data_IF_429508290372
#
_entry.id   IF_429508290372
#
_cell.length_a   1.000
_cell.length_b   1.000
_cell.length_c   1.000
_cell.angle_alpha   90.00
_cell.angle_beta   90.00
_cell.angle_gamma   90.00
#
_symmetry.space_group_name_H-M   'P 1'
#
loop_
_entity.id
_entity.type
_entity.pdbx_description
1 polymer ?
#
# COMPACT_ATOMS: atom_id res chain seq x y z
N UNK A 1 -25.14 -21.98 18.27
CA UNK A 1 -23.61 -22.12 17.84
C UNK A 1 -23.48 -21.73 16.79
N UNK A 2 -22.57 -20.43 16.56
CA UNK A 2 -21.75 -20.60 15.58
C UNK A 2 -21.49 -21.11 15.24
N UNK A 3 -20.76 -21.85 13.94
CA UNK A 3 -19.59 -22.52 13.55
C UNK A 3 -18.50 -21.93 13.67
N UNK A 4 -17.39 -22.59 14.02
CA UNK A 4 -16.12 -22.30 14.17
C UNK A 4 -16.05 -22.44 13.05
N UNK A 5 -15.41 -21.07 12.24
CA UNK A 5 -15.21 -21.45 11.12
C UNK A 5 -13.62 -21.51 11.68
N UNK A 6 -12.91 -22.48 11.08
CA UNK A 6 -11.01 -23.19 11.34
C UNK A 6 -10.37 -22.79 10.24
N UNK A 7 -10.14 -21.24 10.61
CA UNK A 7 -9.21 -20.47 9.56
C UNK A 7 -8.03 -21.76 8.70
N UNK A 8 -8.29 -21.92 7.98
CA UNK A 8 -6.72 -22.70 7.33
C UNK A 8 -5.48 -22.48 7.55
N UNK A 9 -4.68 -23.30 7.96
CA UNK A 9 -3.33 -23.77 8.52
C UNK A 9 -2.60 -21.73 7.76
N UNK A 10 -1.97 -20.64 8.60
CA UNK A 10 -1.51 -19.71 8.60
C UNK A 10 -0.90 -19.78 7.30
N UNK A 11 -0.37 -20.45 6.50
CA UNK A 11 0.87 -20.65 5.36
C UNK A 11 0.11 -19.88 4.23
N UNK A 12 -1.45 -20.34 4.25
CA UNK A 12 -1.79 -20.47 2.92
C UNK A 12 -3.15 -19.09 2.01
N UNK A 13 -2.75 -18.11 3.53
CA UNK A 13 -3.38 -16.90 2.94
C UNK A 13 -2.28 -15.92 2.42
N UNK A 14 -1.61 -16.32 0.85
CA UNK A 14 -0.61 -14.91 0.75
C UNK A 14 -1.14 -13.96 -0.19
N UNK A 15 -2.42 -14.05 -0.77
CA UNK A 15 -3.50 -13.35 -1.50
C UNK A 15 -4.55 -12.89 -0.72
N UNK A 16 -4.45 -11.45 -1.58
CA UNK A 16 -6.27 -11.18 -1.01
C UNK A 16 -7.06 -10.72 -2.75
N UNK A 17 -8.12 -11.28 -2.87
CA UNK A 17 -8.76 -11.21 -4.36
C UNK A 17 -9.33 -9.92 -3.72
N UNK A 18 -9.26 -9.16 -4.85
CA UNK A 18 -9.97 -7.37 -5.47
C UNK A 18 -11.22 -7.69 -5.66
N UNK A 19 -12.41 -6.28 -5.70
CA UNK A 19 -13.57 -5.88 -5.57
C UNK A 19 -13.53 -7.05 -7.43
N UNK A 20 -12.25 -6.68 -8.60
CA UNK A 20 -12.76 -7.14 -9.81
C UNK A 20 -12.53 -8.30 -10.16
N UNK A 21 -11.89 -9.15 -9.02
CA UNK A 21 -11.45 -10.78 -8.96
C UNK A 21 -9.99 -10.79 -8.99
N UNK A 22 -8.93 -9.21 -9.26
CA UNK A 22 -7.77 -9.60 -9.27
C UNK A 22 -7.11 -10.05 -7.96
N UNK A 23 -6.32 -11.13 -8.04
CA UNK A 23 -5.58 -11.63 -6.57
C UNK A 23 -4.47 -11.01 -6.32
N UNK A 24 -4.34 -10.21 -5.34
CA UNK A 24 -3.14 -9.59 -4.77
C UNK A 24 -2.29 -9.88 -3.87
N UNK A 25 -1.21 -9.65 -3.93
CA UNK A 25 -0.11 -10.21 -2.86
C UNK A 25 -0.52 -9.49 -1.52
N UNK A 26 -0.39 -9.90 0.14
CA UNK A 26 -0.87 -9.63 1.07
C UNK A 26 0.38 -8.67 1.40
N UNK A 27 1.83 -9.33 1.19
CA UNK A 27 3.19 -8.89 1.54
C UNK A 27 3.67 -8.07 0.45
N UNK A 28 3.94 -6.97 0.16
CA UNK A 28 4.76 -6.36 -0.96
C UNK A 28 5.93 -6.03 -0.14
N UNK A 29 6.95 -5.26 -1.09
CA UNK A 29 8.15 -4.41 -0.80
C UNK A 29 7.63 -2.97 -1.11
N UNK A 30 7.99 -2.20 -0.56
CA UNK A 30 7.49 -0.36 -1.01
C UNK A 30 8.85 0.09 -1.15
N UNK A 31 9.31 1.30 -2.39
CA UNK A 31 10.50 1.92 -2.69
C UNK A 31 10.11 3.23 -2.06
N UNK A 32 9.45 3.51 -1.17
CA UNK A 32 9.25 5.24 -0.22
C UNK A 32 10.42 5.46 0.07
N UNK A 33 11.20 6.66 -0.92
CA UNK A 33 12.50 7.11 0.31
C UNK A 33 13.69 6.12 -0.44
N UNK A 34 13.60 5.23 -1.02
CA UNK A 34 14.66 4.59 -2.46
C UNK A 34 15.19 5.28 -3.19
N UNK A 35 16.48 6.10 -3.04
CA UNK A 35 17.31 6.55 -4.20
C UNK A 35 16.62 6.12 -5.52
N UNK A 36 16.96 6.83 -6.77
CA UNK A 36 17.05 6.39 -8.01
C UNK A 36 18.10 5.19 -8.27
N UNK A 37 19.54 5.65 -7.86
CA UNK A 37 20.53 4.88 -7.84
C UNK A 37 20.27 3.39 -7.13
N UNK A 38 19.73 3.51 -5.92
CA UNK A 38 19.15 2.10 -5.12
C UNK A 38 18.67 1.50 -5.59
N UNK A 39 17.17 1.98 -6.14
CA UNK A 39 16.34 1.10 -6.28
C UNK A 39 16.95 -0.06 -7.24
N UNK A 40 17.62 -0.30 -8.10
CA UNK A 40 17.66 -1.69 -9.05
C UNK A 40 17.96 -2.45 -8.07
N UNK A 41 18.96 -2.15 -7.23
CA UNK A 41 19.45 -3.07 -6.09
C UNK A 41 18.17 -3.72 -5.38
N UNK A 42 17.92 -2.60 -4.41
CA UNK A 42 16.67 -2.97 -3.50
C UNK A 42 16.10 -3.60 -4.11
N UNK A 43 15.27 -3.70 -4.77
CA UNK A 43 14.33 -4.55 -5.97
C UNK A 43 14.48 -5.85 -5.92
N UNK A 44 16.10 -5.90 -6.56
CA UNK A 44 16.68 -7.24 -6.71
C UNK A 44 16.89 -7.77 -5.93
N UNK A 45 17.05 -7.46 -4.49
CA UNK A 45 17.55 -8.07 -3.47
C UNK A 45 16.23 -8.77 -2.56
N UNK A 46 14.93 -7.43 -3.04
CA UNK A 46 13.57 -8.11 -2.70
C UNK A 46 13.09 -9.35 -3.26
N UNK A 47 13.35 -9.08 -4.90
CA UNK A 47 13.03 -10.05 -5.60
C UNK A 47 13.18 -11.31 -4.71
N UNK A 48 14.72 -11.43 -4.80
CA UNK A 48 15.94 -13.17 -4.50
C UNK A 48 15.18 -13.33 -2.82
N UNK A 49 14.85 -12.23 -2.20
CA UNK A 49 13.76 -12.72 -0.69
C UNK A 49 13.09 -13.87 -0.84
N UNK A 50 12.12 -13.58 -1.94
CA UNK A 50 10.77 -14.25 -2.07
C UNK A 50 9.90 -13.24 -2.64
N UNK A 51 9.47 -11.50 -2.23
CA UNK A 51 9.21 -10.76 -2.44
C UNK A 51 8.01 -10.82 -4.16
N UNK A 52 6.74 -10.54 -4.27
CA UNK A 52 6.13 -10.75 -5.81
C UNK A 52 5.48 -9.45 -6.02
N UNK A 53 5.70 -8.48 -4.93
CA UNK A 53 4.94 -7.34 -5.08
C UNK A 53 6.02 -6.26 -4.63
N UNK A 54 5.78 -5.24 -5.62
CA UNK A 54 6.62 -3.58 -5.30
C UNK A 54 5.71 -2.52 -5.68
N UNK A 55 5.92 -1.66 -4.99
CA UNK A 55 5.26 -0.31 -4.57
C UNK A 55 6.52 0.53 -4.76
N UNK A 56 5.75 1.49 -6.11
CA UNK A 56 6.62 2.86 -6.68
C UNK A 56 5.50 3.76 -6.66
N UNK A 57 5.73 5.22 -7.22
CA UNK A 57 5.23 6.38 -7.26
C UNK A 57 5.72 7.05 -8.09
N UNK A 58 5.24 7.50 -8.84
CA UNK A 58 5.99 8.39 -9.87
C UNK A 58 6.57 9.47 -9.19
N UNK A 59 6.40 10.26 -7.83
CA UNK A 59 6.99 11.24 -7.54
C UNK A 59 8.34 10.50 -6.70
N UNK A 60 8.22 9.11 -6.37
CA UNK A 60 8.84 8.25 -5.93
C UNK A 60 10.55 8.75 -7.15
N UNK A 61 10.32 8.82 -8.35
CA UNK A 61 11.49 9.10 -9.41
C UNK A 61 12.48 7.49 -9.15
N UNK A 62 11.80 6.51 -9.29
CA UNK A 62 12.55 5.47 -8.73
C UNK A 62 11.56 4.15 -9.68
N UNK A 63 11.20 4.54 -10.92
CA UNK A 63 10.03 3.43 -11.53
C UNK A 63 11.01 2.89 -12.97
N UNK A 64 12.34 3.42 -13.21
CA UNK A 64 13.33 2.77 -14.21
C UNK A 64 14.10 1.87 -13.27
N UNK A 65 14.41 2.29 -12.21
CA UNK A 65 15.03 1.13 -11.27
C UNK A 65 14.10 0.28 -10.91
N UNK A 66 12.90 0.04 -10.17
CA UNK A 66 12.16 -1.29 -10.08
C UNK A 66 11.81 -1.95 -11.54
N UNK A 67 11.01 -1.37 -12.43
CA UNK A 67 11.46 -2.21 -14.21
C UNK A 67 12.22 -2.81 -14.72
N UNK A 68 13.65 -2.07 -14.33
CA UNK A 68 15.11 -2.72 -14.69
C UNK A 68 15.08 -4.11 -13.77
N UNK A 69 14.70 -3.94 -12.11
CA UNK A 69 15.36 -5.14 -11.53
C UNK A 69 14.16 -6.22 -12.13
N UNK A 70 12.99 -5.87 -12.05
CA UNK A 70 11.95 -7.01 -12.39
C UNK A 70 12.23 -7.80 -13.85
N UNK A 71 12.62 -6.60 -14.93
CA UNK A 71 13.56 -7.00 -16.21
C UNK A 71 14.42 -8.26 -16.01
N UNK A 72 15.36 -8.04 -14.80
CA UNK A 72 16.64 -8.47 -14.65
C UNK A 72 16.61 -9.67 -13.90
N UNK A 73 15.06 -10.05 -12.85
CA UNK A 73 15.09 -10.91 -12.42
C UNK A 73 15.04 -12.45 -12.64
N UNK A 74 15.00 -12.62 -13.88
CA UNK A 74 14.70 -14.19 -14.80
C UNK A 74 13.23 -14.22 -13.86
N UNK A 75 12.32 -13.35 -13.35
CA UNK A 75 10.81 -13.88 -13.43
C UNK A 75 10.35 -13.17 -14.58
N UNK A 76 9.04 -13.92 -15.13
CA UNK A 76 7.98 -13.73 -16.11
C UNK A 76 7.57 -12.45 -15.04
N UNK A 77 6.99 -11.25 -16.18
CA UNK A 77 6.14 -10.17 -15.89
C UNK A 77 5.03 -10.57 -15.04
N UNK A 78 4.33 -11.47 -15.37
CA UNK A 78 2.94 -11.89 -14.42
C UNK A 78 3.77 -12.80 -13.23
N UNK A 79 4.61 -13.00 -12.91
CA UNK A 79 5.11 -13.03 -11.74
C UNK A 79 5.06 -12.20 -10.10
N UNK A 80 5.05 -10.84 -10.78
CA UNK A 80 5.33 -9.78 -10.05
C UNK A 80 4.27 -8.43 -10.37
N UNK A 81 3.61 -8.52 -8.52
CA UNK A 81 2.73 -7.58 -8.96
C UNK A 81 3.57 -6.21 -8.60
N UNK A 82 3.05 -5.58 -9.36
CA UNK A 82 3.62 -3.52 -9.64
C UNK A 82 2.31 -2.71 -9.17
N UNK A 83 2.63 -2.18 -8.43
CA UNK A 83 1.95 -0.82 -7.75
C UNK A 83 2.62 0.60 -8.20
N UNK A 84 1.36 1.52 -8.83
CA UNK A 84 2.18 2.43 -8.75
C UNK A 84 1.34 3.80 -8.88
N UNK A 85 1.54 4.97 -8.86
CA UNK A 85 0.23 6.00 -7.91
C UNK A 85 1.05 7.34 -8.74
N UNK A 86 -0.61 7.85 -9.33
CA UNK A 86 -0.22 9.04 -10.31
C UNK A 86 0.03 10.31 -9.10
N UNK A 87 0.92 11.24 -9.69
CA UNK A 87 1.04 12.39 -8.61
C UNK A 87 0.21 13.25 -8.79
N UNK A 88 0.01 14.87 -7.91
CA UNK A 88 -1.16 15.89 -7.97
C UNK A 88 -0.83 16.40 -9.47
N UNK A 89 0.57 16.61 -9.73
CA UNK A 89 1.04 17.46 -11.08
C UNK A 89 0.47 17.11 -12.03
N UNK A 90 0.26 15.74 -12.21
CA UNK A 90 -0.64 14.91 -13.49
C UNK A 90 -1.86 14.74 -13.33
N UNK A 91 -2.57 15.64 -12.23
CA UNK A 91 -4.15 15.44 -12.55
C UNK A 91 -5.10 16.08 -13.28
N UNK A 92 -4.43 16.80 -14.39
CA UNK A 92 -5.40 17.59 -14.80
C UNK A 92 -5.55 17.87 -16.17
N UNK A 93 -6.18 17.33 -17.02
CA UNK A 93 -6.42 17.83 -18.48
C UNK A 93 -5.92 15.44 -19.31
N UNK A 94 -5.24 16.06 -19.93
CA UNK A 94 -4.11 14.79 -20.32
C UNK A 94 -3.13 14.42 -19.73
N UNK A 95 -2.90 14.86 -18.65
CA UNK A 95 -1.59 14.61 -18.40
C UNK A 95 -1.65 13.44 -17.05
N UNK A 96 -3.23 12.83 -16.65
CA UNK A 96 -3.11 11.49 -16.28
C UNK A 96 -2.72 10.42 -17.03
N UNK A 97 -3.20 10.67 -18.20
CA UNK A 97 -3.01 9.55 -19.79
C UNK A 97 -1.13 9.33 -19.81
N UNK A 98 -0.71 10.68 -20.03
CA UNK A 98 0.38 11.21 -20.47
C UNK A 98 1.52 10.42 -19.53
N UNK A 99 1.42 10.73 -18.15
CA UNK A 99 2.11 10.18 -17.14
C UNK A 99 1.77 8.70 -16.95
N UNK A 100 0.91 8.38 -17.12
CA UNK A 100 0.89 6.65 -16.71
C UNK A 100 1.46 6.11 -18.35
N UNK A 101 1.39 6.36 -19.37
CA UNK A 101 2.51 6.27 -20.37
C UNK A 101 3.87 6.05 -20.38
N UNK A 102 4.15 7.36 -19.95
CA UNK A 102 5.41 8.01 -19.52
C UNK A 102 5.95 6.59 -18.18
N UNK A 103 4.85 5.98 -17.22
CA UNK A 103 5.46 5.46 -16.27
C UNK A 103 5.45 3.49 -16.71
N UNK A 104 4.83 3.32 -17.52
CA UNK A 104 4.92 2.42 -18.83
C UNK A 104 6.66 2.07 -18.69
N UNK A 105 6.48 3.64 -19.53
CA UNK A 105 7.87 3.15 -20.45
C UNK A 105 9.31 3.34 -19.29
N UNK A 106 8.79 3.98 -18.47
CA UNK A 106 10.28 3.68 -17.37
C UNK A 106 10.09 2.57 -16.95
N UNK A 107 8.74 1.57 -16.20
CA UNK A 107 8.95 0.55 -16.43
C UNK A 107 9.25 -0.84 -16.95
N UNK A 108 9.21 -0.52 -17.96
CA UNK A 108 9.18 -1.42 -19.58
C UNK A 108 8.50 -2.37 -19.16
N UNK A 109 7.35 -2.15 -18.81
CA UNK A 109 5.72 -2.80 -19.21
C UNK A 109 5.02 -2.67 -20.03
N UNK A 110 3.84 -3.42 -20.77
CA UNK A 110 2.81 -2.85 -21.10
C UNK A 110 1.39 -2.97 -20.31
N UNK A 111 1.79 -3.32 -18.94
CA UNK A 111 0.69 -2.50 -17.88
C UNK A 111 1.30 -2.79 -16.80
N UNK A 112 0.49 -1.79 -15.53
CA UNK A 112 0.60 -2.19 -13.89
C UNK A 112 -0.53 -2.97 -13.52
N UNK A 113 0.30 -3.43 -12.59
CA UNK A 113 -1.57 -4.28 -11.72
C UNK A 113 -2.11 -3.69 -10.86
N UNK A 114 -1.51 -2.95 -10.06
CA UNK A 114 -2.80 -1.67 -9.85
C UNK A 114 -1.93 -0.24 -9.68
N UNK A 115 -2.78 0.70 -10.21
CA UNK A 115 -2.74 1.98 -10.24
C UNK A 115 -3.56 2.85 -9.38
N UNK A 116 -3.18 3.97 -8.96
CA UNK A 116 -3.70 4.35 -7.74
C UNK A 116 -3.31 6.16 -7.50
N UNK A 117 -4.62 7.11 -7.49
CA UNK A 117 -4.63 8.56 -7.34
C UNK A 117 -4.20 8.69 -6.26
N UNK A 118 -2.36 9.18 -6.00
CA UNK A 118 -1.66 9.27 -4.56
C UNK A 118 -2.21 10.31 -4.27
N UNK A 119 -2.83 11.32 -4.27
CA UNK A 119 -3.38 12.38 -2.86
C UNK A 119 -4.82 12.69 -3.24
N UNK A 120 -5.58 12.87 -2.39
CA UNK A 120 -6.89 13.43 -2.53
C UNK A 120 -7.14 14.86 -2.61
N UNK A 121 -6.41 15.38 -3.05
CA UNK A 121 -6.22 16.97 -3.17
C UNK A 121 -6.76 16.92 -5.41
N UNK A 122 -6.44 18.10 -5.40
CA UNK A 122 -6.89 18.82 -7.27
C UNK A 122 -7.85 17.95 -7.75
N UNK A 123 -7.75 17.74 -9.26
CA UNK A 123 -8.18 16.95 -10.16
C UNK A 123 -8.67 15.57 -10.09
N UNK A 124 -8.61 15.26 -9.11
CA UNK A 124 -8.55 13.90 -8.63
C UNK A 124 -10.06 12.75 -9.39
N UNK A 125 -10.69 13.72 -9.51
CA UNK A 125 -12.01 12.94 -10.27
C UNK A 125 -11.39 12.30 -11.92
N UNK A 126 -10.71 13.96 -12.34
CA UNK A 126 -10.12 13.50 -13.38
C UNK A 126 -9.03 12.95 -14.00
N UNK A 127 -8.30 12.21 -13.10
CA UNK A 127 -7.15 11.57 -12.78
C UNK A 127 -7.92 10.19 -12.44
N UNK A 128 -8.74 10.37 -12.12
CA UNK A 128 -9.98 8.57 -11.61
C UNK A 128 -9.93 8.11 -12.66
N UNK A 129 -10.96 9.25 -13.75
CA UNK A 129 -11.20 8.54 -15.24
C UNK A 129 -10.44 8.50 -15.73
N UNK A 130 -9.57 9.01 -16.01
CA UNK A 130 -8.44 8.59 -16.76
C UNK A 130 -7.64 7.24 -16.50
N UNK A 131 -7.82 6.49 -15.23
CA UNK A 131 -7.66 5.36 -14.84
C UNK A 131 -8.45 4.81 -14.92
N UNK A 132 -10.01 4.96 -15.31
CA UNK A 132 -11.60 3.96 -15.70
C UNK A 132 -10.65 3.40 -17.68
N UNK A 133 -10.53 4.80 -18.45
CA UNK A 133 -10.21 4.56 -19.05
C UNK A 133 -8.91 3.43 -19.69
N UNK A 134 -7.88 3.90 -18.94
CA UNK A 134 -6.73 2.66 -18.53
C UNK A 134 -6.88 1.50 -18.57
N UNK A 135 -7.73 0.92 -17.64
CA UNK A 135 -8.40 -0.28 -17.60
C UNK A 135 -9.31 -0.90 -18.40
N UNK A 136 -10.39 -0.06 -19.04
CA UNK A 136 -10.55 -0.72 -20.05
C UNK A 136 -9.55 -0.87 -21.32
N UNK A 137 -8.39 -0.19 -21.22
CA UNK A 137 -7.31 -0.18 -22.22
C UNK A 137 -6.29 -1.50 -22.27
N UNK A 138 -6.46 -1.97 -20.51
CA UNK A 138 -5.81 -3.09 -20.61
C UNK A 138 -4.32 -2.71 -20.05
N UNK A 139 -4.19 -1.10 -19.72
CA UNK A 139 -2.50 -0.46 -19.38
C UNK A 139 -2.85 -0.49 -17.78
N UNK A 140 -3.62 -0.62 -17.34
CA UNK A 140 -3.66 -1.47 -15.71
C UNK A 140 -4.96 -2.50 -15.95
N UNK A 141 -4.25 -3.21 -14.32
CA UNK A 141 -5.52 -4.85 -13.91
C UNK A 141 -6.50 -3.94 -12.88
N UNK A 142 -6.12 -2.76 -12.29
CA UNK A 142 -7.05 -2.31 -11.47
C UNK A 142 -6.43 -1.44 -10.97
N UNK A 143 -7.62 -0.59 -10.64
CA UNK A 143 -7.41 1.08 -9.81
C UNK A 143 -8.02 1.25 -8.50
N UNK A 144 -7.46 2.04 -7.78
CA UNK A 144 -7.68 2.77 -6.47
C UNK A 144 -7.28 3.99 -6.06
N UNK A 145 -7.23 4.28 -4.60
CA UNK A 145 -7.05 5.82 -4.25
C UNK A 145 -6.11 5.59 -3.35
N UNK A 146 -5.48 6.72 -2.82
CA UNK A 146 -4.61 6.70 -1.54
C UNK A 146 -5.01 7.84 -0.76
N UNK A 147 -5.01 7.79 0.69
CA UNK A 147 -5.05 8.69 1.61
C UNK A 147 -6.64 9.31 1.12
N UNK A 148 -7.82 8.47 0.60
CA UNK A 148 -9.31 9.18 0.86
C UNK A 148 -9.67 8.81 2.26
N UNK A 149 -10.15 9.52 2.85
CA UNK A 149 -10.66 9.26 4.18
C UNK A 149 -12.36 9.07 3.47
N UNK A 150 -13.68 8.37 4.57
CA UNK A 150 -14.80 7.78 4.66
C UNK A 150 -15.61 8.89 3.62
N UNK A 151 -15.49 10.42 3.81
CA UNK A 151 -16.12 11.27 3.52
C UNK A 151 -15.62 11.24 1.37
N UNK A 152 -14.23 11.66 1.32
CA UNK A 152 -13.97 11.54 0.14
C UNK A 152 -13.90 10.19 -1.12
N UNK A 153 -14.01 9.08 -0.19
CA UNK A 153 -14.17 7.64 -0.66
C UNK A 153 -15.47 7.51 -1.72
N UNK A 154 -16.38 7.69 -0.34
CA UNK A 154 -17.95 8.03 -0.76
C UNK A 154 -18.58 8.90 -1.77
N UNK A 155 -17.98 9.76 -1.83
CA UNK A 155 -17.84 10.97 -3.14
C UNK A 155 -18.13 10.36 -4.53
N UNK A 156 -16.47 9.94 -4.34
CA UNK A 156 -15.91 9.06 -5.47
C UNK A 156 -16.79 7.78 -5.88
N UNK A 157 -16.78 7.01 -5.12
CA UNK A 157 -17.36 5.78 -5.34
C UNK A 157 -18.54 6.11 -6.03
N UNK A 158 -19.66 7.19 -5.89
CA UNK A 158 -20.86 7.37 -6.42
C UNK A 158 -20.61 8.13 -7.45
N UNK A 159 -20.08 9.36 -7.45
CA UNK A 159 -19.85 9.75 -8.80
C UNK A 159 -18.54 9.35 -9.88
N UNK A 160 -18.05 8.64 -9.97
CA UNK A 160 -17.52 7.82 -10.83
C UNK A 160 -18.05 6.43 -11.23
N UNK A 161 -17.71 5.63 -12.18
CA UNK A 161 -18.29 4.57 -12.75
C UNK A 161 -17.39 3.22 -12.07
N UNK A 162 -16.42 3.30 -11.69
CA UNK A 162 -15.88 1.91 -11.04
C UNK A 162 -15.14 2.12 -9.86
N UNK A 163 -15.53 1.13 -8.89
CA UNK A 163 -15.16 1.52 -7.54
C UNK A 163 -13.97 1.18 -7.36
N UNK A 164 -13.08 1.86 -6.29
CA UNK A 164 -11.92 1.75 -6.19
C UNK A 164 -11.40 0.22 -5.84
N UNK A 165 -10.64 -0.85 -6.31
CA UNK A 165 -9.76 -2.01 -5.72
C UNK A 165 -9.23 -1.98 -4.24
N UNK A 166 -8.85 -1.01 -3.84
CA UNK A 166 -7.42 -0.40 -2.84
C UNK A 166 -7.67 1.06 -2.24
N UNK A 167 -7.74 1.47 -1.31
CA UNK A 167 -7.54 2.87 -0.46
C UNK A 167 -6.36 2.63 0.17
N UNK A 168 -5.30 3.06 0.17
CA UNK A 168 -3.75 3.09 0.79
C UNK A 168 -3.68 3.64 1.56
N UNK A 169 -3.57 4.00 2.93
CA UNK A 169 -4.13 5.03 3.55
C UNK A 169 -2.53 4.02 4.99
N UNK A 170 -2.19 5.57 6.05
CA UNK A 170 -1.60 5.20 7.12
C UNK A 170 -2.17 3.69 7.75
N UNK A 171 -1.67 3.16 8.05
CA UNK A 171 -1.80 2.11 8.96
C UNK A 171 -0.84 0.82 9.46
N UNK A 172 -1.04 1.14 10.92
CA UNK A 172 -0.12 0.06 11.88
C UNK A 172 -1.11 -0.04 13.25
N UNK A 173 -0.05 -0.31 14.02
CA UNK A 173 -0.42 -0.74 15.67
C UNK A 173 -1.21 0.23 16.21
N UNK A 174 -0.80 1.19 16.06
CA UNK A 174 -0.95 3.14 16.61
C UNK A 174 -1.91 3.34 15.71
N UNK A 175 -2.52 3.19 14.63
CA UNK A 175 -2.98 3.86 13.93
C UNK A 175 -3.93 3.12 12.71
N UNK A 176 -5.19 2.20 13.81
CA UNK A 176 -5.30 0.79 13.22
C UNK A 176 -6.68 1.12 12.12
N UNK A 177 -7.36 2.47 11.65
CA UNK A 177 -8.01 2.78 10.61
C UNK A 177 -9.58 1.83 10.84
N UNK A 178 -10.03 1.81 12.15
CA UNK A 178 -10.99 0.68 12.45
C UNK A 178 -12.46 0.79 11.88
N UNK A 179 -12.24 2.35 12.36
CA UNK A 179 -13.71 3.04 11.50
C UNK A 179 -13.63 3.62 10.09
N UNK A 180 -12.74 3.63 9.45
CA UNK A 180 -12.61 3.96 7.66
C UNK A 180 -12.82 2.64 7.27
N UNK A 181 -12.18 1.89 7.72
CA UNK A 181 -12.07 -0.05 7.26
C UNK A 181 -13.89 0.44 7.03
N UNK A 182 -14.33 0.29 8.17
CA UNK A 182 -15.68 0.15 8.25
C UNK A 182 -16.89 0.34 7.03
N UNK A 183 -16.19 1.66 6.56
CA UNK A 183 -16.62 2.56 5.18
C UNK A 183 -15.90 1.46 3.80
N UNK A 184 -14.78 1.24 3.79
CA UNK A 184 -14.17 0.18 2.74
C UNK A 184 -14.92 -1.13 2.74
N UNK A 185 -15.30 -1.34 4.05
CA UNK A 185 -15.99 -3.18 3.72
C UNK A 185 -17.05 -2.84 2.98
N UNK A 186 -18.10 -1.62 3.47
CA UNK A 186 -19.42 -1.52 3.10
C UNK A 186 -19.37 -1.57 1.04
N UNK A 187 -17.87 -0.65 1.31
CA UNK A 187 -17.45 0.00 -0.63
C UNK A 187 -17.03 -1.52 -1.19
N UNK A 188 -16.76 -2.13 -0.60
CA UNK A 188 -16.04 -3.97 -1.24
C UNK A 188 -14.36 -3.10 -1.43
N UNK A 189 -14.02 -1.73 -1.22
CA UNK A 189 -13.15 -1.75 -0.98
C UNK A 189 -11.70 -2.15 0.33
N UNK A 190 -10.48 -2.21 -0.61
CA UNK A 190 -9.69 -3.37 0.32
C UNK A 190 -8.56 -2.20 1.14
N UNK A 191 -8.34 -2.62 2.34
CA UNK A 191 -7.48 -1.54 3.13
C UNK A 191 -6.06 -2.18 2.63
N UNK A 192 -5.17 -0.88 2.24
CA UNK A 192 -3.77 -1.30 1.97
C UNK A 192 -2.90 -0.46 3.15
N UNK A 193 -1.98 -0.87 3.51
CA UNK A 193 -1.16 0.33 4.61
C UNK A 193 0.44 0.86 3.72
N UNK A 194 0.27 2.02 4.39
CA UNK A 194 1.33 2.44 3.98
C UNK A 194 1.93 2.91 5.38
N UNK A 195 3.14 2.84 6.01
CA UNK A 195 3.66 3.26 6.96
C UNK A 195 3.82 1.67 7.94
N UNK A 196 3.96 0.40 7.83
CA UNK A 196 3.17 -0.31 8.52
C UNK A 196 3.81 -0.48 10.10
N UNK A 197 5.05 0.18 10.10
CA UNK A 197 5.56 0.01 11.12
C UNK A 197 5.97 1.86 11.79
N UNK A 198 4.84 2.37 11.26
CA UNK A 198 4.96 3.79 11.79
C UNK A 198 6.41 4.60 12.00
N UNK A 199 7.04 4.47 10.76
CA UNK A 199 8.27 5.23 10.28
C UNK A 199 8.96 4.68 10.69
N UNK A 200 9.44 3.13 12.22
CA UNK A 200 10.07 2.64 12.94
C UNK A 200 10.27 3.53 13.88
N UNK A 201 9.36 4.39 14.43
CA UNK A 201 9.11 5.24 15.49
C UNK A 201 9.44 4.19 16.86
N UNK A 202 9.81 5.30 17.64
CA UNK A 202 10.19 4.37 19.29
C UNK A 202 8.89 4.03 20.24
N UNK A 203 7.73 4.73 19.55
CA UNK A 203 6.76 4.11 20.38
C UNK A 203 5.80 3.11 20.26
N UNK A 204 7.02 2.72 18.41
CA UNK A 204 6.20 1.18 18.40
C UNK A 204 6.97 0.27 18.67
N UNK A 205 8.48 0.48 18.18
CA UNK A 205 9.40 -0.30 18.59
C UNK A 205 9.69 -0.67 19.99
N UNK A 206 9.27 0.32 20.85
CA UNK A 206 9.59 -0.12 22.02
C UNK A 206 8.28 -0.18 22.75
N UNK A 207 7.06 -0.91 22.57
CA UNK A 207 6.08 -1.04 23.12
C UNK A 207 5.90 -2.07 24.22
N UNK A 208 5.46 -2.01 24.85
CA UNK A 208 5.83 -3.37 25.47
C UNK A 208 4.84 -4.37 25.24
N UNK A 209 3.66 -4.42 24.79
CA UNK A 209 2.77 -5.11 24.71
C UNK A 209 3.58 -5.63 23.55
N UNK A 210 3.76 -5.41 22.42
CA UNK A 210 4.39 -5.85 21.24
C UNK A 210 5.65 -6.69 22.06
N UNK A 211 6.42 -6.49 22.19
CA UNK A 211 7.81 -7.00 22.85
C UNK A 211 7.20 -8.21 23.69
N UNK A 212 6.43 -8.35 24.76
CA UNK A 212 5.61 -9.50 25.24
C UNK A 212 5.32 -10.19 24.42
N UNK A 213 4.49 -10.11 23.22
CA UNK A 213 3.88 -11.05 22.28
C UNK A 213 4.92 -11.71 21.52
N UNK A 214 5.89 -10.79 20.93
CA UNK A 214 7.19 -11.69 20.04
C UNK A 214 8.01 -12.02 21.06
N UNK A 215 8.36 -11.66 22.42
CA UNK A 215 8.85 -13.05 23.28
C UNK A 215 8.23 -14.46 23.31
N UNK A 216 7.20 -14.36 23.44
CA UNK A 216 6.17 -15.64 23.33
C UNK A 216 6.01 -16.40 21.78
N UNK A 217 6.56 -16.03 20.63
CA UNK A 217 6.71 -16.20 19.53
C UNK A 217 8.11 -16.47 18.85
N UNK A 218 9.25 -15.99 19.70
CA UNK A 218 10.38 -15.87 19.14
C UNK A 218 10.40 -14.85 17.52
N UNK A 219 9.94 -13.75 18.00
CA UNK A 219 9.65 -12.80 16.83
C UNK A 219 9.96 -11.51 17.23
N UNK A 220 10.57 -10.52 16.56
CA UNK A 220 10.50 -9.48 16.91
C UNK A 220 9.28 -8.28 17.40
N UNK A 221 9.52 -7.32 17.77
CA UNK A 221 8.41 -6.03 17.18
C UNK A 221 7.72 -6.12 16.46
N UNK A 222 8.49 -5.38 15.50
CA UNK A 222 8.03 -5.24 13.73
C UNK A 222 7.45 -6.24 13.63
N UNK A 223 7.62 -7.54 13.33
CA UNK A 223 7.09 -8.98 13.21
C UNK A 223 5.81 -9.24 13.46
N UNK A 224 5.79 -8.99 14.94
CA UNK A 224 4.37 -8.83 15.59
C UNK A 224 3.58 -7.74 15.10
N UNK A 225 3.72 -6.36 15.13
CA UNK A 225 3.33 -5.34 14.54
C UNK A 225 2.48 -5.23 12.61
N UNK A 226 3.62 -6.32 12.18
CA UNK A 226 3.00 -6.37 10.89
C UNK A 226 2.33 -7.74 10.74
N UNK A 227 2.31 -8.96 11.04
CA UNK A 227 1.62 -10.21 11.29
C UNK A 227 0.00 -9.69 11.86
N UNK A 228 0.35 -8.94 13.06
CA UNK A 228 -1.21 -8.38 13.36
C UNK A 228 -2.10 -7.68 11.65
N UNK A 229 -1.39 -6.70 11.57
CA UNK A 229 -2.29 -6.26 9.96
C UNK A 229 -2.65 -7.03 9.28
N UNK A 230 -1.37 -8.65 8.77
CA UNK A 230 -2.03 -9.28 7.75
C UNK A 230 -3.00 -10.23 8.44
N UNK A 231 -3.45 -10.28 9.76
CA UNK A 231 -4.58 -11.27 10.54
C UNK A 231 -5.77 -10.58 10.08
N UNK A 232 -5.77 -9.37 10.14
CA UNK A 232 -6.58 -8.52 9.81
C UNK A 232 -6.86 -8.80 8.25
N UNK A 233 -6.56 -9.33 7.28
CA UNK A 233 -6.39 -8.98 5.74
C UNK A 233 -5.71 -7.37 5.21
N UNK A 234 -4.97 -6.54 5.91
CA UNK A 234 -4.65 -5.52 5.37
C UNK A 234 -3.28 -5.70 4.58
N UNK A 235 -3.25 -5.34 3.11
CA UNK A 235 -1.85 -5.32 2.43
C UNK A 235 -0.87 -4.22 3.03
N UNK A 236 0.09 -4.94 2.99
CA UNK A 236 1.53 -4.30 3.64
C UNK A 236 2.56 -4.20 2.88
N UNK A 237 3.37 -3.42 2.78
CA UNK A 237 4.70 -2.92 1.68
C UNK A 237 5.66 -2.18 2.98
N UNK A 238 6.40 -3.02 3.44
CA UNK A 238 7.52 -2.89 4.47
C UNK A 238 8.60 -2.39 3.15
N UNK A 239 9.16 -1.30 4.17
CA UNK A 239 10.35 -0.75 3.42
C UNK A 239 11.95 -1.21 4.01
N UNK A 240 12.90 -1.60 3.18
CA UNK A 240 14.46 -1.41 4.03
C UNK A 240 15.03 -1.81 2.93
N UNK A 241 16.54 -0.94 2.60
CA UNK A 241 17.15 -1.01 1.97
C UNK A 241 18.29 -2.18 2.14
N UNK A 242 18.29 -2.60 3.36
CA UNK A 242 19.43 -3.80 3.79
C UNK A 242 18.35 -4.89 3.42
N UNK A 243 19.15 -6.13 3.11
CA UNK A 243 18.52 -7.56 2.81
C UNK A 243 18.38 -8.24 3.91
N UNK A 244 19.03 -8.30 4.88
CA UNK A 244 18.54 -8.94 6.05
C UNK A 244 17.37 -8.56 6.57
N UNK A 245 17.20 -6.81 6.45
CA UNK A 245 15.89 -6.58 7.38
C UNK A 245 14.58 -7.13 6.22
N UNK A 246 14.81 -7.13 4.67
CA UNK A 246 13.87 -7.59 3.93
C UNK A 246 13.33 -9.43 4.63
N UNK A 247 14.85 -9.77 4.63
CA UNK A 247 14.32 -11.30 4.98
C UNK A 247 14.20 -11.15 5.97
N UNK A 248 13.71 -10.15 7.50
CA UNK A 248 12.82 -10.55 8.53
C UNK A 248 11.51 -9.96 8.02
N UNK A 249 11.19 -9.10 7.29
CA UNK A 249 9.74 -8.79 6.95
C UNK A 249 9.27 -9.38 6.35
N UNK A 250 9.85 -10.69 5.86
CA UNK A 250 8.98 -11.35 5.16
C UNK A 250 8.85 -12.92 5.81
N UNK A 251 9.61 -13.24 7.37
CA UNK A 251 9.05 -14.44 7.54
C UNK A 251 7.73 -13.70 8.86
N UNK A 252 6.76 -13.64 8.17
CA UNK A 252 5.43 -13.40 8.82
C UNK A 252 4.53 -14.66 8.77
N UNK A 253 4.72 -15.54 7.61
CA UNK A 253 3.94 -16.62 7.54
C UNK A 253 3.77 -17.88 8.58
N UNK A 254 5.19 -17.96 9.43
CA UNK A 254 5.24 -19.37 10.13
C UNK A 254 5.27 -18.59 11.62
N UNK A 255 4.39 -18.14 12.14
CA UNK A 255 3.76 -17.84 13.05
C UNK A 255 2.28 -17.60 12.86
N UNK A 256 1.19 -17.51 14.09
CA UNK A 256 0.05 -16.74 14.31
C UNK A 256 -0.26 -16.68 15.40
N UNK A 257 -0.88 -14.57 15.84
CA UNK A 257 -1.31 -14.27 16.45
C UNK A 257 -2.43 -14.66 17.33
N UNK A 258 -2.38 -15.05 18.58
CA UNK A 258 -3.59 -15.53 19.15
C UNK A 258 -4.84 -14.75 19.63
N UNK A 259 -6.45 -15.18 19.83
CA UNK A 259 -7.29 -13.86 19.35
C UNK A 259 -6.78 -13.35 20.69
N UNK A 260 -6.69 -13.94 21.76
CA UNK A 260 -6.46 -12.60 22.92
C UNK A 260 -5.18 -11.79 22.53
N UNK A 261 -4.16 -12.41 22.01
CA UNK A 261 -2.88 -11.48 21.32
C UNK A 261 -3.17 -10.01 20.35
N UNK A 262 -4.61 -10.42 19.59
CA UNK A 262 -5.32 -9.76 18.81
C UNK A 262 -6.10 -8.52 18.98
N UNK A 263 -6.35 -9.13 20.23
CA UNK A 263 -7.24 -7.98 21.37
C UNK A 263 -6.51 -7.24 22.14
N UNK A 264 -5.27 -7.51 23.05
CA UNK A 264 -4.09 -6.80 23.35
C UNK A 264 -3.67 -5.97 22.27
N UNK A 265 -3.33 -5.75 21.60
CA UNK A 265 -3.09 -5.36 20.14
C UNK A 265 -4.00 -4.34 19.78
N UNK A 266 -4.89 -4.65 19.79
CA UNK A 266 -6.41 -3.83 19.24
C UNK A 266 -6.34 -2.43 19.99
N UNK A 267 -5.39 -2.45 21.32
CA UNK A 267 -5.88 -1.54 22.72
C UNK A 267 -5.31 -0.69 22.44
N UNK A 268 -3.78 -0.92 21.24
CA UNK A 268 -2.89 0.22 21.17
C UNK A 268 -3.14 1.25 20.42
N UNK A 269 -4.98 1.16 19.48
CA UNK A 269 -5.05 2.11 18.81
C UNK A 269 -5.05 3.60 19.21
N UNK A 270 -4.19 4.59 18.76
CA UNK A 270 -4.89 5.95 19.27
C UNK A 270 -6.33 6.34 18.44
N UNK A 271 -6.88 6.17 17.25
CA UNK A 271 -7.87 6.66 16.60
C UNK A 271 -7.35 8.16 15.82
N UNK A 272 -6.17 8.31 15.54
CA UNK A 272 -5.77 9.25 15.06
C UNK A 272 -4.78 9.11 13.89
N UNK A 273 -4.13 10.27 12.91
CA UNK A 273 -3.31 9.73 12.44
C UNK A 273 -1.64 10.07 13.17
N UNK A 274 -0.95 9.47 12.53
CA UNK A 274 0.78 9.63 13.49
C UNK A 274 1.80 9.84 12.91
N UNK A 275 2.60 9.30 11.70
CA UNK A 275 2.88 9.73 11.26
C UNK A 275 3.60 11.58 10.18
N UNK A 276 1.93 11.80 10.13
CA UNK A 276 1.83 13.03 9.74
C UNK A 276 0.94 13.48 10.28
N UNK A 277 0.01 14.77 10.10
CA UNK A 277 -1.36 14.93 10.49
C UNK A 277 -1.87 14.87 8.91
N UNK A 278 -3.30 14.64 9.83
CA UNK A 278 -4.45 14.06 8.67
C UNK A 278 -4.26 15.04 7.41
N UNK A 279 -4.78 13.80 6.62
CA UNK A 279 -5.38 14.40 5.06
C UNK A 279 -6.81 15.72 5.32
N UNK A 280 -7.18 15.51 6.26
CA UNK A 280 -8.32 16.71 6.64
C UNK A 280 -7.84 17.99 7.06
N UNK A 281 -6.65 18.23 7.49
CA UNK A 281 -5.84 19.21 7.84
C UNK A 281 -5.81 20.17 6.89
N UNK A 282 -6.30 21.89 6.90
CA UNK A 282 -5.87 22.06 6.14
C UNK A 282 -4.55 23.05 5.62
N UNK A 283 -3.52 22.84 6.43
CA UNK A 283 -2.36 22.68 6.34
C UNK A 283 -1.17 21.64 5.76
N UNK A 284 -1.90 20.35 5.97
CA UNK A 284 -1.38 19.20 4.89
C UNK A 284 -1.66 19.89 3.53
N UNK A 285 -3.27 19.84 3.35
CA UNK A 285 -3.50 20.90 1.72
C UNK A 285 -2.60 21.78 1.24
N UNK A 286 -2.36 23.08 2.10
CA UNK A 286 -1.43 24.19 1.43
C UNK A 286 0.14 23.09 1.09
N UNK A 287 0.93 22.13 2.13
CA UNK A 287 1.97 21.42 1.18
C UNK A 287 1.58 20.72 0.27
N UNK A 288 0.57 19.81 0.10
CA UNK A 288 0.58 19.31 -1.38
C UNK A 288 0.08 20.14 -2.65
N UNK A 289 0.04 21.54 -2.40
CA UNK A 289 -0.79 22.55 -3.45
C UNK A 289 1.00 22.96 -3.81
N UNK A 290 2.00 22.99 -2.89
CA UNK A 290 3.14 22.97 -3.43
C UNK A 290 3.84 22.16 -4.59
N UNK A 291 3.30 21.31 -4.86
CA UNK A 291 3.17 20.28 -6.02
C UNK A 291 3.06 20.38 -6.76
N UNK A 292 1.62 21.54 -7.14
CA UNK A 292 1.12 21.66 -8.44
C UNK A 292 0.74 23.07 -8.29
N UNK A 293 1.99 23.79 -8.62
CA UNK A 293 1.22 25.22 -8.65
C UNK A 293 0.33 26.08 -9.92
N UNK A 294 0.10 26.63 -9.52
CA UNK A 294 -1.02 27.12 -10.33
C UNK A 294 -0.33 28.36 -10.48
N UNK A 295 0.28 28.81 -12.34
CA UNK A 295 0.35 30.02 -12.98
C UNK A 295 -0.21 31.20 -12.60
N UNK A 296 0.31 32.19 -12.25
CA UNK A 296 -0.33 33.43 -11.88
C UNK A 296 -1.14 33.57 -10.76
N UNK A 297 -0.69 33.50 -9.53
CA UNK A 297 -1.57 33.16 -8.18
C UNK A 297 0.08 32.75 -6.86
#
# INVERSE_FOLDING_TARGET
YPEQSTLPNSMEQKTITLNNGVEMPLLGYGVYQVSPDEAERCVADALSVGYRMIDTAQIYQNEAGVGSAVKKSGLSRDEVFIVDKIWISNFEGDAPKRSLDESLRLLGTDYIDLMLIHQPFGDRYNAYRALEDALKEGKVRAIGVSNFYPDHLIDLCHFTDIVPAVNQVETHVLTQRIEERRYMDELGVKLMSWGPLAEASSELLNNETLLTIGAAHGKTVAQVAMRYLLQRGIIIIPKSTRKERMEQNFQLFDFTLTESEMQEILKLDTGHSFVMPSHHDPEVTKMFMGFAPRKGR
#
